data_IF_356576964813
#
_entry.id   IF_356576964813
#
_cell.length_a   1.000
_cell.length_b   1.000
_cell.length_c   1.000
_cell.angle_alpha   90.00
_cell.angle_beta   90.00
_cell.angle_gamma   90.00
#
_symmetry.space_group_name_H-M   'P 1'
#
loop_
_entity.id
_entity.type
_entity.pdbx_description
1 polymer ?
#
# COMPACT_ATOMS: atom_id res chain seq x y z
N UNK A 1 56.93 37.43 19.08
CA UNK A 1 56.65 36.32 17.72
C UNK A 1 56.57 35.07 18.32
N UNK A 2 55.71 34.45 18.25
CA UNK A 2 55.09 32.90 18.34
C UNK A 2 54.59 32.55 17.36
N UNK A 3 55.20 31.52 16.99
CA UNK A 3 54.94 30.57 15.66
C UNK A 3 53.56 29.32 15.77
N UNK A 4 52.73 30.00 15.16
CA UNK A 4 51.33 28.87 14.94
C UNK A 4 51.92 27.03 15.06
N UNK A 5 51.10 26.44 15.98
CA UNK A 5 50.69 24.89 16.07
C UNK A 5 49.29 24.37 16.12
N UNK A 6 48.84 24.76 15.24
CA UNK A 6 47.27 23.86 15.15
C UNK A 6 47.03 23.31 13.45
N UNK A 7 47.03 22.56 13.26
CA UNK A 7 45.97 21.57 12.99
C UNK A 7 46.74 20.57 12.59
N UNK A 8 46.26 19.45 13.40
CA UNK A 8 46.57 17.86 12.59
C UNK A 8 44.49 16.99 13.22
N UNK A 9 43.79 17.70 12.51
CA UNK A 9 42.73 16.53 13.27
C UNK A 9 41.36 16.89 11.61
N UNK A 10 41.37 16.11 10.93
CA UNK A 10 40.85 16.69 9.53
C UNK A 10 40.33 15.81 8.61
N UNK A 11 40.68 14.51 9.20
CA UNK A 11 40.55 13.41 7.97
C UNK A 11 39.81 11.81 8.85
N UNK A 12 38.31 12.15 9.22
CA UNK A 12 37.55 11.13 9.44
C UNK A 12 36.32 11.36 9.34
N UNK A 13 35.77 12.31 8.11
CA UNK A 13 34.36 11.83 8.21
C UNK A 13 33.80 12.04 6.75
N UNK A 14 34.24 11.76 5.96
CA UNK A 14 33.61 11.46 4.56
C UNK A 14 33.33 9.73 3.94
N UNK A 15 33.57 8.72 5.12
CA UNK A 15 33.64 7.42 4.32
C UNK A 15 32.49 6.65 4.65
N UNK A 16 30.77 7.52 5.23
CA UNK A 16 29.84 6.98 5.85
C UNK A 16 28.60 7.32 4.71
N UNK A 17 28.53 8.11 4.19
CA UNK A 17 27.40 8.81 3.62
C UNK A 17 27.64 8.19 1.85
N UNK A 18 28.40 6.81 1.90
CA UNK A 18 28.39 5.97 0.37
C UNK A 18 27.70 5.28 0.54
N UNK A 19 27.62 4.24 2.34
CA UNK A 19 27.35 3.01 2.09
C UNK A 19 25.61 2.73 2.60
N UNK A 20 25.11 3.93 2.51
CA UNK A 20 23.56 4.23 2.87
C UNK A 20 22.49 4.29 1.73
N UNK A 21 23.19 4.93 0.59
CA UNK A 21 22.26 4.76 -0.70
C UNK A 21 22.43 3.94 -1.64
N UNK A 22 22.86 2.91 -1.66
CA UNK A 22 22.87 2.09 -2.81
C UNK A 22 21.91 0.62 -2.01
N UNK A 23 21.98 0.24 -0.53
CA UNK A 23 21.36 -0.79 -0.37
C UNK A 23 19.59 -0.45 0.18
N UNK A 24 19.26 0.62 0.24
CA UNK A 24 17.66 1.18 0.72
C UNK A 24 17.51 1.26 -0.75
N UNK A 25 18.26 1.59 -1.57
CA UNK A 25 17.79 1.55 -2.96
C UNK A 25 17.33 0.31 -4.00
N UNK A 26 17.96 -0.92 -3.15
CA UNK A 26 18.17 -2.01 -3.62
C UNK A 26 16.51 -3.08 -3.05
N UNK A 27 16.83 -2.47 -1.86
CA UNK A 27 15.15 -3.08 -0.71
C UNK A 27 14.06 -2.55 -1.22
N UNK A 28 14.24 -1.05 -1.82
CA UNK A 28 12.79 -0.38 -2.61
C UNK A 28 12.19 -1.22 -4.03
N UNK A 29 13.33 -1.25 -4.63
CA UNK A 29 12.94 -2.00 -6.41
C UNK A 29 12.77 -3.34 -6.01
N UNK A 30 13.48 -4.33 -5.20
CA UNK A 30 12.44 -5.69 -5.03
C UNK A 30 11.45 -6.23 -4.16
N UNK A 31 10.81 -5.41 -3.48
CA UNK A 31 9.41 -5.52 -2.76
C UNK A 31 8.35 -5.43 -3.26
N UNK A 32 8.28 -6.04 -4.13
CA UNK A 32 6.84 -6.12 -5.01
C UNK A 32 5.71 -5.87 -4.06
N UNK A 33 5.14 -4.37 -4.35
CA UNK A 33 3.81 -3.90 -3.87
C UNK A 33 2.96 -5.09 -3.10
N UNK A 34 2.63 -6.11 -3.99
CA UNK A 34 1.85 -6.97 -3.85
C UNK A 34 2.84 -7.80 -2.52
N UNK A 35 2.18 -8.50 -1.23
CA UNK A 35 2.60 -9.44 -0.47
C UNK A 35 2.02 -10.90 -1.39
N UNK A 36 2.99 -11.85 -1.47
CA UNK A 36 2.12 -12.74 -2.19
C UNK A 36 1.12 -13.48 -1.26
N UNK A 37 0.13 -14.40 -1.75
CA UNK A 37 -0.79 -14.75 -0.90
C UNK A 37 -0.16 -16.03 -0.21
N UNK A 38 1.26 -16.32 -0.24
CA UNK A 38 2.12 -17.01 0.88
C UNK A 38 2.50 -15.76 2.20
N UNK A 39 2.67 -14.80 1.47
CA UNK A 39 2.88 -13.66 2.78
C UNK A 39 1.90 -13.32 3.91
N UNK A 40 0.92 -13.69 3.19
CA UNK A 40 -0.61 -13.87 4.23
C UNK A 40 -0.70 -14.63 4.92
N UNK A 41 -0.17 -16.45 4.29
CA UNK A 41 -0.52 -17.34 4.83
C UNK A 41 0.50 -17.68 6.26
N UNK A 42 1.43 -16.82 6.38
CA UNK A 42 2.30 -16.91 7.08
C UNK A 42 2.53 -16.14 8.31
N UNK A 43 1.25 -14.83 7.85
CA UNK A 43 1.57 -13.70 8.83
C UNK A 43 0.83 -13.85 9.65
N UNK A 44 0.99 -13.00 10.91
CA UNK A 44 -0.29 -13.05 11.68
C UNK A 44 -1.33 -11.87 11.57
N UNK A 45 -2.51 -12.46 10.95
CA UNK A 45 -3.84 -12.00 10.35
C UNK A 45 -4.21 -10.68 11.04
N UNK A 46 -4.10 -11.32 12.38
CA UNK A 46 -5.22 -11.05 13.78
C UNK A 46 -4.58 -9.44 13.91
N UNK A 47 -2.84 -9.70 14.15
CA UNK A 47 -1.94 -8.57 14.51
C UNK A 47 -2.12 -7.42 12.89
N UNK A 48 -1.60 -7.99 11.50
CA UNK A 48 -1.95 -7.38 10.02
C UNK A 48 -3.45 -6.45 10.15
N UNK A 49 -4.71 -6.76 10.85
CA UNK A 49 -5.79 -6.21 10.56
C UNK A 49 -5.57 -5.01 11.76
N UNK A 50 -5.01 -5.61 13.00
CA UNK A 50 -5.54 -4.10 14.03
C UNK A 50 -4.39 -2.69 13.33
N UNK A 51 -3.23 -3.17 12.82
CA UNK A 51 -2.43 -2.26 11.77
C UNK A 51 -3.00 -1.73 11.01
N UNK A 52 -3.87 -2.30 10.20
CA UNK A 52 -4.49 -1.88 9.52
C UNK A 52 -5.91 -1.08 9.99
N UNK A 53 -6.60 -1.10 10.68
CA UNK A 53 -7.31 -0.54 11.63
C UNK A 53 -6.70 0.84 11.70
N UNK A 54 -5.64 0.92 12.85
CA UNK A 54 -4.64 2.02 13.26
C UNK A 54 -4.46 3.04 12.01
N UNK A 55 -3.91 2.40 11.03
CA UNK A 55 -3.47 3.05 10.04
C UNK A 55 -4.53 3.48 8.74
N UNK A 56 -5.79 3.01 9.14
CA UNK A 56 -6.86 4.03 8.33
C UNK A 56 -7.45 5.51 9.42
N UNK A 57 -7.02 5.30 10.22
CA UNK A 57 -6.97 6.50 11.40
C UNK A 57 -6.34 7.56 10.98
N UNK A 58 -5.34 7.07 10.32
CA UNK A 58 -3.36 7.89 10.26
C UNK A 58 -4.01 9.20 9.92
N UNK A 59 -3.22 10.11 10.58
CA UNK A 59 -3.35 11.92 10.20
C UNK A 59 -2.30 12.11 8.59
N UNK A 60 -2.01 11.28 8.56
CA UNK A 60 -0.45 10.51 7.12
C UNK A 60 -1.43 10.31 6.04
N UNK A 61 -2.20 10.93 4.77
CA UNK A 61 -3.26 10.63 3.97
C UNK A 61 -2.26 9.50 2.88
N UNK A 62 -1.00 9.81 2.70
CA UNK A 62 -0.52 8.46 2.12
C UNK A 62 0.33 6.94 2.79
N UNK A 63 -0.26 7.14 4.53
CA UNK A 63 -0.73 5.94 5.10
C UNK A 63 -1.42 5.43 5.33
N UNK A 64 -2.67 6.16 5.28
CA UNK A 64 -4.35 5.86 4.53
C UNK A 64 -4.68 4.98 3.25
N UNK A 65 -3.71 6.06 1.90
CA UNK A 65 -3.72 5.61 0.70
C UNK A 65 -3.08 4.30 0.52
N UNK A 66 -1.77 3.90 1.50
CA UNK A 66 -1.10 2.66 1.27
C UNK A 66 -1.91 1.72 1.69
N UNK A 67 -2.46 2.10 3.01
CA UNK A 67 -3.33 0.68 3.35
C UNK A 67 -4.54 0.34 2.89
N UNK A 68 -5.00 1.38 2.14
CA UNK A 68 -6.05 0.85 1.42
C UNK A 68 -5.58 -0.09 0.15
N UNK A 69 -4.54 0.29 -0.35
CA UNK A 69 -4.07 -0.78 -1.43
C UNK A 69 -3.99 -1.83 -1.24
N UNK A 70 -3.20 -2.44 0.14
CA UNK A 70 -3.05 -3.49 0.86
C UNK A 70 -4.26 -4.31 1.70
N UNK A 71 -5.55 -3.49 2.00
CA UNK A 71 -6.58 -4.13 2.18
C UNK A 71 -7.20 -4.66 1.23
N UNK A 72 -7.26 -3.82 0.39
CA UNK A 72 -7.69 -4.84 -0.95
C UNK A 72 -7.17 -5.60 -1.53
N UNK A 73 -5.98 -5.76 -1.48
CA UNK A 73 -4.93 -6.78 -2.30
C UNK A 73 -5.28 -8.11 -1.12
N UNK A 74 -5.25 -7.57 -0.14
CA UNK A 74 -5.57 -8.69 0.97
C UNK A 74 -7.18 -9.26 1.09
N UNK A 75 -7.77 -8.36 0.61
CA UNK A 75 -9.38 -8.90 0.53
C UNK A 75 -9.75 -10.03 -0.88
N UNK A 76 -8.61 -9.73 -2.04
CA UNK A 76 -8.97 -10.19 -3.38
C UNK A 76 -8.11 -11.70 -2.52
N UNK A 77 -7.18 -11.70 -2.13
CA UNK A 77 -6.40 -12.79 -1.61
C UNK A 77 -7.20 -13.69 -1.14
N UNK A 78 -7.42 -13.16 -0.03
CA UNK A 78 -8.26 -13.82 1.44
C UNK A 78 -10.25 -14.22 1.37
N UNK A 79 -10.62 -13.87 0.42
CA UNK A 79 -12.19 -13.69 0.19
C UNK A 79 -13.08 -14.10 1.64
N UNK A 80 -12.57 -15.45 2.05
CA UNK A 80 -12.85 -16.01 2.61
C UNK A 80 -12.79 -15.10 4.60
N UNK A 81 -11.79 -14.35 4.85
CA UNK A 81 -11.44 -14.38 5.85
C UNK A 81 -12.16 -13.06 6.09
N UNK A 82 -12.94 -12.94 7.49
CA UNK A 82 -13.69 -12.15 8.10
C UNK A 82 -12.95 -10.82 8.61
N UNK A 83 -13.83 -9.72 8.13
CA UNK A 83 -13.08 -8.44 8.05
C UNK A 83 -14.05 -7.15 8.38
N UNK A 84 -14.87 -7.49 8.87
CA UNK A 84 -16.00 -6.47 9.06
C UNK A 84 -15.78 -5.32 9.47
N UNK A 85 -14.97 -5.01 10.60
CA UNK A 85 -14.53 -3.74 11.12
C UNK A 85 -13.40 -2.48 9.99
N UNK A 86 -12.57 -3.59 8.94
CA UNK A 86 -12.02 -3.14 7.98
C UNK A 86 -12.74 -2.40 7.00
N UNK A 87 -13.48 -3.87 6.87
CA UNK A 87 -14.52 -3.16 5.86
C UNK A 87 -15.82 -2.28 5.94
N UNK A 88 -16.61 -1.94 7.52
CA UNK A 88 -16.92 -0.81 7.89
C UNK A 88 -15.91 0.32 7.71
N UNK A 89 -14.95 0.66 7.96
CA UNK A 89 -13.85 1.99 7.74
C UNK A 89 -13.28 2.47 6.64
N UNK A 90 -13.15 1.03 5.76
CA UNK A 90 -13.34 1.26 4.87
C UNK A 90 -14.46 2.43 3.90
N UNK A 91 -16.04 2.08 4.20
CA UNK A 91 -17.15 2.55 3.61
C UNK A 91 -17.00 3.42 4.17
N UNK A 92 -16.97 3.86 5.58
CA UNK A 92 -16.52 5.45 6.23
C UNK A 92 -15.95 6.20 5.37
N UNK A 93 -14.66 5.91 5.26
CA UNK A 93 -13.90 6.47 3.99
C UNK A 93 -14.09 6.77 2.79
N UNK A 94 -14.96 6.25 2.51
CA UNK A 94 -15.52 5.96 0.57
C UNK A 94 -16.55 7.35 1.32
N UNK A 95 -17.18 7.36 2.12
CA UNK A 95 -17.88 8.33 1.89
C UNK A 95 -17.70 10.18 2.32
N UNK A 96 -16.84 9.67 3.80
CA UNK A 96 -16.26 10.86 4.75
C UNK A 96 -14.77 11.00 4.57
N UNK A 97 -13.74 10.41 3.63
CA UNK A 97 -12.26 10.17 3.34
C UNK A 97 -11.67 12.13 3.96
N UNK A 98 -11.04 12.56 4.04
CA UNK A 98 -10.20 13.54 4.59
C UNK A 98 -10.19 14.32 2.73
N UNK A 99 -9.67 13.31 1.98
CA UNK A 99 -9.28 14.12 0.81
C UNK A 99 -9.79 13.55 -0.70
N UNK A 100 -10.40 14.03 -1.86
CA UNK A 100 -11.26 13.48 -2.91
C UNK A 100 -10.10 11.66 -3.33
N UNK A 101 -9.16 12.08 -3.16
CA UNK A 101 -8.06 10.50 -3.58
C UNK A 101 -8.58 9.12 -2.50
N UNK A 102 -8.63 9.59 -1.21
CA UNK A 102 -8.53 8.67 0.00
C UNK A 102 -10.15 8.38 -0.37
N UNK A 103 -11.17 9.15 -0.68
CA UNK A 103 -12.62 8.63 -0.80
C UNK A 103 -12.68 7.88 -2.16
N UNK A 104 -11.97 8.13 -3.12
CA UNK A 104 -12.10 7.68 -4.38
C UNK A 104 -11.58 6.03 -4.07
N UNK A 105 -10.36 5.92 -3.86
CA UNK A 105 -9.55 4.58 -3.39
C UNK A 105 -10.24 3.50 -2.14
N UNK A 106 -11.22 4.17 -1.55
CA UNK A 106 -11.79 3.43 -0.32
C UNK A 106 -13.12 3.23 -1.23
N UNK A 107 -13.42 4.15 -1.92
CA UNK A 107 -14.86 3.64 -3.10
C UNK A 107 -14.43 1.99 -3.24
N UNK A 108 -12.91 2.61 -3.94
CA UNK A 108 -12.88 1.43 -5.40
C UNK A 108 -12.45 0.36 -4.36
N UNK A 109 -11.83 0.35 -3.57
CA UNK A 109 -11.68 -0.69 -2.44
C UNK A 109 -13.14 -1.62 -1.55
N UNK A 110 -14.22 -0.51 -1.62
CA UNK A 110 -15.33 -1.19 -0.97
C UNK A 110 -15.99 -2.13 -2.24
N UNK A 111 -16.23 -1.59 -3.61
CA UNK A 111 -16.12 -2.66 -4.81
C UNK A 111 -15.62 -4.16 -4.41
N UNK A 112 -14.63 -3.52 -4.46
CA UNK A 112 -13.65 -5.60 -4.08
C UNK A 112 -13.79 -6.01 -2.97
N UNK A 113 -14.73 -5.54 -1.38
CA UNK A 113 -15.28 -6.57 -0.34
C UNK A 113 -16.64 -6.96 -0.88
N UNK A 114 -17.53 -6.12 -1.64
CA UNK A 114 -18.52 -6.47 -1.86
C UNK A 114 -18.11 -8.07 -3.04
N UNK A 115 -17.52 -7.59 -3.86
CA UNK A 115 -16.92 -8.82 -4.86
C UNK A 115 -15.88 -9.19 -5.24
N UNK A 116 -15.22 -9.84 -4.58
CA UNK A 116 -13.44 -9.86 -4.63
C UNK A 116 -13.25 -10.77 -6.03
N UNK A 117 -14.06 -11.75 -5.95
CA UNK A 117 -14.18 -12.82 -7.67
C UNK A 117 -14.02 -11.76 -8.64
N UNK A 118 -14.31 -10.78 -8.36
CA UNK A 118 -14.19 -10.08 -9.98
C UNK A 118 -12.63 -9.83 -10.11
N UNK A 119 -12.52 -9.30 -9.37
CA UNK A 119 -10.67 -8.88 -8.99
C UNK A 119 -9.28 -10.19 -8.82
N UNK A 120 -9.81 -11.36 -9.05
CA UNK A 120 -8.89 -11.98 -8.59
C UNK A 120 -7.49 -12.12 -9.56
N UNK A 121 -8.07 -11.48 -11.11
CA UNK A 121 -7.27 -11.31 -12.05
C UNK A 121 -6.30 -9.46 -12.32
N UNK A 122 -6.62 -9.10 -11.21
CA UNK A 122 -6.10 -8.01 -11.15
C UNK A 122 -4.63 -8.21 -9.73
N UNK A 123 -5.00 -9.18 -8.53
CA UNK A 123 -3.54 -9.38 -7.54
C UNK A 123 -2.58 -10.54 -8.86
N UNK A 124 -2.88 -11.17 -9.62
CA UNK A 124 -1.98 -11.47 -10.84
C UNK A 124 -1.10 -10.94 -11.12
N UNK A 125 -0.89 -9.55 -11.16
CA UNK A 125 -0.36 -8.67 -11.88
C UNK A 125 1.09 -8.13 -10.59
N UNK A 126 2.42 -8.18 -11.04
CA UNK A 126 2.95 -7.22 -10.18
C UNK A 126 2.65 -5.51 -10.30
N UNK A 127 2.27 -5.24 -9.38
CA UNK A 127 2.33 -3.74 -9.06
C UNK A 127 3.25 -2.49 -8.66
N UNK A 128 3.96 -2.43 -8.99
CA UNK A 128 5.29 -0.93 -8.52
C UNK A 128 4.48 -0.13 -7.22
N UNK A 129 3.26 0.39 -7.32
CA UNK A 129 2.56 0.97 -6.66
C UNK A 129 0.92 0.86 -6.15
N UNK A 130 0.34 1.50 -5.57
CA UNK A 130 -1.04 1.70 -4.57
C UNK A 130 -1.51 2.21 -6.09
N UNK A 131 -1.21 3.07 -6.61
CA UNK A 131 -1.65 3.71 -8.00
C UNK A 131 -1.94 2.88 -9.05
N UNK A 132 -1.31 1.82 -9.38
CA UNK A 132 -1.24 0.88 -10.47
C UNK A 132 -2.09 -0.13 -10.22
N UNK A 133 -2.34 -0.53 -8.73
CA UNK A 133 -3.38 -1.48 -8.69
C UNK A 133 -4.95 -0.61 -8.31
N UNK A 134 -4.61 0.24 -7.96
CA UNK A 134 -6.47 0.85 -8.03
C UNK A 134 -6.42 1.76 -9.39
N UNK A 135 -5.74 2.03 -9.70
CA UNK A 135 -5.96 2.00 -12.29
C UNK A 135 -6.14 0.55 -12.29
N UNK A 136 -5.80 -0.29 -11.81
CA UNK A 136 -5.80 -1.68 -12.76
C UNK A 136 -7.56 -2.54 -12.06
N UNK A 137 -7.97 -1.60 -10.75
CA UNK A 137 -9.59 -2.02 -9.81
C UNK A 137 -10.00 -1.20 -10.88
N UNK A 138 -10.16 -0.14 -10.97
CA UNK A 138 -10.73 1.07 -11.53
C UNK A 138 -11.35 0.68 -13.24
N UNK A 139 -10.07 0.18 -14.36
CA UNK A 139 -10.49 -0.12 -15.28
C UNK A 139 -10.48 -1.98 -15.23
N UNK A 140 -11.12 -2.83 -14.38
CA UNK A 140 -11.82 -3.77 -14.30
C UNK A 140 -13.51 -3.28 -13.87
N UNK A 141 -14.01 -2.52 -13.06
CA UNK A 141 -14.67 -2.06 -13.24
C UNK A 141 -15.68 -1.34 -14.18
N UNK A 142 -15.10 -0.46 -14.60
CA UNK A 142 -14.73 0.38 -16.19
C UNK A 142 -15.88 -1.17 -17.04
N UNK A 143 -14.65 -2.24 -17.70
CA UNK A 143 -14.56 -2.84 -18.39
C UNK A 143 -16.06 -3.85 -18.01
N UNK A 144 -16.53 -4.25 -17.11
CA UNK A 144 -17.36 -4.95 -16.70
C UNK A 144 -19.00 -3.87 -16.60
N UNK A 145 -18.80 -2.92 -16.24
CA UNK A 145 -20.17 -1.76 -16.82
C UNK A 145 -20.36 -2.17 -18.33
N UNK A 146 -19.62 -1.71 -19.21
CA UNK A 146 -19.26 -1.95 -20.61
C UNK A 146 -19.90 -3.13 -20.98
N UNK A 147 -19.17 -4.25 -20.58
CA UNK A 147 -20.01 -5.74 -20.86
C UNK A 147 -21.03 -6.00 -20.40
N UNK A 148 -21.95 -5.38 -19.26
CA UNK A 148 -23.52 -5.30 -19.40
C UNK A 148 -24.24 -4.30 -20.04
N UNK A 149 -23.98 -3.57 -20.72
CA UNK A 149 -24.64 -3.18 -21.50
C UNK A 149 -24.82 -3.07 -23.23
N UNK A 150 -24.16 -4.52 -23.62
CA UNK A 150 -24.17 -5.27 -25.00
C UNK A 150 -24.88 -6.38 -25.18
N UNK A 151 -25.81 -6.75 -23.57
CA UNK A 151 -27.08 -7.48 -24.07
C UNK A 151 -28.07 -7.41 -23.85
#
# INVERSE_FOLDING_TARGET
MKATTAIALGLALAASTALSQGTLQQAADDWPYSPTAASYGTANLTQAKKVFQWSLESDNDGVVESVLGHIAHMRITLPQEAMKDIEAAVRELANNGRTPVIRYKAYLASLVFDNPSMFCQTVTNKYASSDELFGAIATRVQQTMLSSTVQ
#
